data_IF_205078531182
#
_entry.id   IF_205078531182
#
_cell.length_a   1.000
_cell.length_b   1.000
_cell.length_c   1.000
_cell.angle_alpha   90.00
_cell.angle_beta   90.00
_cell.angle_gamma   90.00
#
_symmetry.space_group_name_H-M   'P 1'
#
loop_
_entity.id
_entity.type
_entity.pdbx_description
1 polymer ?
#
# COMPACT_ATOMS: atom_id res chain seq x y z
N UNK A 1 -71.08 57.74 -36.14
CA UNK A 1 -69.52 56.87 -36.94
C UNK A 1 -68.51 57.50 -35.14
N UNK A 2 -68.25 56.67 -34.23
CA UNK A 2 -67.86 56.84 -32.92
C UNK A 2 -66.40 55.46 -33.15
N UNK A 3 -65.48 56.06 -33.38
CA UNK A 3 -63.99 54.92 -33.58
C UNK A 3 -64.16 54.57 -31.95
N UNK A 4 -63.72 53.17 -31.53
CA UNK A 4 -63.20 52.03 -30.65
C UNK A 4 -61.85 52.07 -31.38
N UNK A 5 -61.11 52.26 -30.17
CA UNK A 5 -59.77 52.62 -29.78
C UNK A 5 -59.28 51.25 -29.25
N UNK A 6 -59.02 49.96 -30.10
CA UNK A 6 -58.19 48.65 -29.12
C UNK A 6 -56.68 49.05 -28.80
N UNK A 7 -56.68 48.93 -27.36
CA UNK A 7 -55.36 48.80 -26.61
C UNK A 7 -55.08 47.85 -26.59
N UNK A 8 -53.84 47.04 -27.00
CA UNK A 8 -53.26 45.73 -27.16
C UNK A 8 -52.17 46.00 -25.55
N UNK A 9 -52.21 44.96 -24.77
CA UNK A 9 -51.63 44.70 -23.99
C UNK A 9 -51.11 43.65 -24.14
N UNK A 10 -49.67 43.84 -24.50
CA UNK A 10 -48.65 42.91 -24.63
C UNK A 10 -47.94 42.45 -23.33
N UNK A 11 -48.57 41.31 -23.00
CA UNK A 11 -47.85 40.56 -21.87
C UNK A 11 -46.43 39.91 -22.49
N UNK A 12 -45.45 40.73 -21.23
CA UNK A 12 -43.96 40.05 -21.66
C UNK A 12 -44.04 38.72 -20.65
N UNK A 13 -43.78 37.85 -20.78
CA UNK A 13 -43.71 36.53 -20.09
C UNK A 13 -42.28 35.89 -20.58
N UNK A 14 -41.70 36.79 -18.89
CA UNK A 14 -40.30 36.58 -18.48
C UNK A 14 -40.17 35.17 -18.15
N UNK A 15 -39.59 34.15 -18.98
CA UNK A 15 -39.82 32.58 -18.98
C UNK A 15 -37.66 32.85 -17.69
N UNK A 16 -38.24 32.56 -16.93
CA UNK A 16 -36.63 32.09 -15.67
C UNK A 16 -36.64 30.77 -16.33
N UNK A 17 -35.35 31.24 -17.00
CA UNK A 17 -34.86 29.43 -17.86
C UNK A 17 -33.50 29.51 -16.20
N UNK A 18 -34.06 28.66 -15.35
CA UNK A 18 -33.84 27.88 -14.55
C UNK A 18 -32.85 27.18 -15.21
N UNK A 19 -31.68 27.01 -15.68
CA UNK A 19 -30.57 26.25 -16.21
C UNK A 19 -30.55 25.22 -14.57
N UNK A 20 -31.01 23.54 -15.19
CA UNK A 20 -30.71 22.66 -13.92
C UNK A 20 -29.50 22.78 -13.78
N UNK A 21 -28.92 23.32 -12.71
CA UNK A 21 -27.66 22.76 -11.67
C UNK A 21 -27.32 21.82 -12.27
N UNK A 22 -26.49 20.81 -12.55
CA UNK A 22 -26.06 20.06 -13.04
C UNK A 22 -25.54 19.09 -11.41
N UNK A 23 -26.27 18.61 -11.41
CA UNK A 23 -25.13 18.27 -9.69
C UNK A 23 -24.15 17.32 -10.11
N UNK A 24 -22.83 18.13 -9.67
CA UNK A 24 -21.68 17.56 -9.85
C UNK A 24 -21.42 16.42 -9.22
N UNK A 25 -21.23 15.32 -10.28
CA UNK A 25 -20.93 14.14 -10.02
C UNK A 25 -19.90 13.56 -8.86
N UNK A 26 -20.42 13.37 -7.73
CA UNK A 26 -19.40 12.87 -6.64
C UNK A 26 -18.22 11.56 -7.25
N UNK A 27 -16.81 12.02 -7.06
CA UNK A 27 -15.99 11.45 -7.28
C UNK A 27 -15.04 11.27 -6.28
N UNK A 28 -14.44 9.96 -6.23
CA UNK A 28 -13.22 9.70 -4.67
C UNK A 28 -12.62 11.19 -4.25
N UNK A 29 -11.95 11.75 -5.40
CA UNK A 29 -11.37 13.23 -5.06
C UNK A 29 -12.19 14.28 -3.93
N UNK A 30 -13.41 14.09 -4.77
CA UNK A 30 -14.25 15.37 -4.65
C UNK A 30 -14.82 15.08 -3.12
N UNK A 31 -14.77 13.77 -2.79
CA UNK A 31 -15.09 12.88 -1.38
C UNK A 31 -14.26 13.22 -0.16
N UNK A 32 -12.64 13.92 -0.49
CA UNK A 32 -11.89 13.94 0.18
C UNK A 32 -12.07 15.53 0.42
N UNK A 33 -12.31 16.39 -0.13
CA UNK A 33 -12.55 17.72 -0.21
C UNK A 33 -13.91 17.81 0.56
N UNK A 34 -15.07 17.15 0.85
CA UNK A 34 -16.03 17.49 1.30
C UNK A 34 -15.17 17.21 2.80
N UNK A 35 -15.54 18.63 3.39
CA UNK A 35 -15.21 18.33 5.18
C UNK A 35 -16.22 17.71 6.09
N UNK A 36 -17.48 18.21 5.21
CA UNK A 36 -18.89 18.09 5.99
C UNK A 36 -18.96 16.35 6.19
N UNK A 37 -18.79 15.67 4.71
CA UNK A 37 -18.84 14.21 4.78
C UNK A 37 -18.06 13.31 5.48
N UNK A 38 -16.51 14.21 5.52
CA UNK A 38 -15.29 13.54 6.10
C UNK A 38 -15.64 13.72 7.86
N UNK A 39 -16.19 14.84 8.20
CA UNK A 39 -16.47 14.52 9.91
C UNK A 39 -17.48 13.74 10.22
N UNK A 40 -18.89 13.51 9.09
CA UNK A 40 -19.51 12.97 9.00
C UNK A 40 -19.23 10.99 9.57
N UNK A 41 -18.66 10.83 8.60
CA UNK A 41 -17.68 9.14 8.24
C UNK A 41 -16.90 8.96 9.09
N UNK A 42 -16.15 9.98 9.66
CA UNK A 42 -15.64 9.89 10.84
C UNK A 42 -15.99 9.32 12.19
N UNK A 43 -17.36 9.69 12.05
CA UNK A 43 -18.04 9.70 14.01
C UNK A 43 -19.36 8.77 13.12
N UNK A 44 -19.59 8.42 12.18
CA UNK A 44 -20.65 7.20 12.17
C UNK A 44 -20.11 5.87 11.59
N UNK A 45 -18.95 5.95 10.68
CA UNK A 45 -18.45 5.22 9.94
C UNK A 45 -19.02 4.42 8.96
N UNK A 46 -19.43 5.48 8.00
CA UNK A 46 -20.08 5.40 6.92
C UNK A 46 -19.72 4.42 5.74
N UNK A 47 -18.38 4.37 6.16
CA UNK A 47 -17.22 3.13 4.85
C UNK A 47 -16.93 2.21 5.81
N UNK A 48 -16.98 2.08 6.91
CA UNK A 48 -16.39 1.02 8.12
C UNK A 48 -16.76 -0.33 7.69
N UNK A 49 -18.13 -0.53 7.27
CA UNK A 49 -18.26 -2.06 7.44
C UNK A 49 -18.70 -2.30 6.01
N UNK A 50 -18.01 -3.65 5.77
CA UNK A 50 -18.75 -3.75 4.25
C UNK A 50 -19.86 -4.39 3.75
N UNK A 51 -20.51 -3.88 2.57
CA UNK A 51 -21.77 -4.77 2.11
C UNK A 51 -21.84 -6.13 2.08
N UNK A 52 -22.80 -6.60 2.28
CA UNK A 52 -23.21 -8.37 2.46
C UNK A 52 -22.47 -8.99 1.19
N UNK A 53 -21.89 -9.92 1.78
CA UNK A 53 -21.54 -10.72 0.63
C UNK A 53 -21.89 -11.52 -0.13
N UNK A 54 -22.02 -11.45 -1.29
CA UNK A 54 -22.93 -11.95 -2.24
C UNK A 54 -22.34 -13.10 -3.14
N UNK A 55 -20.96 -13.68 -3.81
CA UNK A 55 -20.02 -14.73 -3.77
C UNK A 55 -19.17 -15.16 -3.10
N UNK A 56 -19.15 -16.21 -3.36
CA UNK A 56 -18.24 -17.81 -2.85
C UNK A 56 -16.67 -16.92 -2.91
N UNK A 57 -15.96 -16.66 -1.89
CA UNK A 57 -14.56 -16.85 -1.70
C UNK A 57 -14.35 -17.19 -2.46
N UNK A 58 -12.36 -17.13 -2.85
CA UNK A 58 -11.77 -17.64 -4.16
C UNK A 58 -10.76 -18.73 -3.28
N UNK A 59 -10.61 -20.22 -3.74
CA UNK A 59 -10.22 -21.09 -2.87
C UNK A 59 -8.90 -21.19 -2.93
N UNK A 60 -7.97 -20.57 -3.33
CA UNK A 60 -6.90 -20.37 -3.11
C UNK A 60 -6.01 -21.89 -3.97
N UNK A 61 -6.59 -22.29 -5.10
CA UNK A 61 -6.14 -23.75 -5.16
C UNK A 61 -5.04 -23.49 -6.26
N UNK A 62 -3.78 -23.94 -6.33
CA UNK A 62 -2.93 -23.73 -7.18
C UNK A 62 -3.32 -23.68 -8.67
N UNK A 63 -3.88 -24.89 -8.86
CA UNK A 63 -4.61 -25.48 -10.30
C UNK A 63 -5.13 -24.55 -11.34
N UNK A 64 -6.14 -23.36 -10.21
CA UNK A 64 -6.78 -22.30 -10.85
C UNK A 64 -5.57 -21.18 -11.36
N UNK A 65 -6.02 -20.92 -12.27
CA UNK A 65 -5.50 -20.03 -13.26
C UNK A 65 -5.29 -18.22 -12.51
N UNK A 66 -4.32 -17.57 -12.46
CA UNK A 66 -4.35 -16.29 -12.08
C UNK A 66 -5.16 -15.32 -12.27
N UNK A 67 -5.90 -15.81 -13.59
CA UNK A 67 -6.78 -14.81 -14.77
C UNK A 67 -8.37 -15.05 -13.81
N UNK A 68 -8.41 -16.32 -12.76
CA UNK A 68 -9.84 -16.67 -12.30
C UNK A 68 -9.38 -15.95 -10.78
N UNK A 69 -8.25 -15.93 -10.39
CA UNK A 69 -8.38 -14.89 -9.04
C UNK A 69 -8.44 -13.42 -9.47
N UNK A 70 -7.71 -13.01 -10.24
CA UNK A 70 -8.14 -11.72 -10.82
C UNK A 70 -9.69 -11.28 -11.02
N UNK A 71 -10.37 -12.07 -11.47
CA UNK A 71 -11.49 -12.13 -11.54
C UNK A 71 -12.71 -12.17 -10.26
N UNK A 72 -11.92 -12.54 -9.09
CA UNK A 72 -12.57 -13.41 -8.16
C UNK A 72 -12.48 -12.21 -7.25
N UNK A 73 -11.12 -11.57 -7.02
CA UNK A 73 -10.76 -10.18 -6.29
C UNK A 73 -11.71 -9.07 -6.78
N UNK A 74 -11.49 -8.70 -8.11
CA UNK A 74 -12.84 -7.66 -8.40
C UNK A 74 -14.06 -7.48 -8.03
N UNK A 75 -14.12 -8.93 -8.15
CA UNK A 75 -16.26 -9.34 -7.88
C UNK A 75 -16.16 -8.99 -6.05
N UNK A 76 -15.39 -9.51 -5.57
CA UNK A 76 -15.70 -9.36 -4.36
C UNK A 76 -15.57 -7.85 -3.87
N UNK A 77 -14.41 -6.86 -4.24
CA UNK A 77 -14.49 -5.58 -3.94
C UNK A 77 -15.35 -4.82 -4.65
N UNK A 78 -16.33 -5.51 -6.00
CA UNK A 78 -16.93 -4.61 -6.77
C UNK A 78 -18.18 -4.62 -6.32
N UNK A 79 -18.74 -6.07 -5.32
CA UNK A 79 -19.82 -6.02 -4.46
C UNK A 79 -19.68 -6.13 -3.26
N UNK A 80 -18.73 -5.88 -2.47
CA UNK A 80 -18.72 -5.58 -0.99
C UNK A 80 -18.04 -4.62 -0.37
N UNK A 81 -17.69 -3.67 -1.39
CA UNK A 81 -16.72 -2.21 -1.21
C UNK A 81 -18.06 -1.65 -1.27
N UNK A 82 -18.27 -0.36 -0.27
CA UNK A 82 -19.64 0.72 -0.22
C UNK A 82 -19.21 1.56 -1.20
N UNK A 83 -18.23 2.28 -1.41
CA UNK A 83 -17.65 2.98 -2.52
C UNK A 83 -17.15 3.06 -4.06
N UNK A 84 -17.40 1.15 -3.67
CA UNK A 84 -16.76 0.09 -5.30
C UNK A 84 -16.48 0.97 -6.74
N UNK A 85 -17.94 1.36 -6.95
CA UNK A 85 -18.09 2.20 -8.20
C UNK A 85 -18.41 3.39 -8.07
N UNK A 86 -18.03 4.26 -7.31
CA UNK A 86 -17.55 5.83 -7.59
C UNK A 86 -16.71 6.05 -8.30
N UNK A 87 -17.12 6.73 -9.16
CA UNK A 87 -15.75 7.36 -10.25
C UNK A 87 -14.55 7.81 -9.33
N UNK A 88 -13.19 7.64 -9.61
CA UNK A 88 -12.30 8.30 -9.37
C UNK A 88 -10.95 8.20 -10.10
N UNK A 89 -10.76 9.36 -10.83
CA UNK A 89 -10.31 9.76 -11.99
C UNK A 89 -8.66 10.42 -11.46
N UNK A 90 -8.20 9.08 -10.87
CA UNK A 90 -6.69 8.86 -10.25
C UNK A 90 -5.83 8.00 -11.92
N UNK A 91 -5.51 8.62 -12.70
CA UNK A 91 -4.87 7.99 -13.81
C UNK A 91 -2.92 7.89 -13.33
N UNK A 92 -2.32 6.65 -12.59
CA UNK A 92 -1.31 6.48 -12.15
C UNK A 92 -0.98 5.77 -14.18
N UNK A 93 0.78 6.04 -14.25
CA UNK A 93 1.12 4.92 -15.59
C UNK A 93 0.66 3.83 -15.40
N UNK A 94 0.92 3.15 -14.28
CA UNK A 94 0.22 1.54 -14.22
C UNK A 94 -0.96 1.51 -14.77
N UNK A 95 -2.02 2.39 -14.77
CA UNK A 95 -3.20 2.02 -14.56
C UNK A 95 -3.62 2.37 -16.09
N UNK A 96 -2.93 3.78 -16.67
CA UNK A 96 -2.98 3.83 -18.13
C UNK A 96 -2.14 2.98 -18.92
N UNK A 97 -1.31 1.82 -18.52
CA UNK A 97 -1.23 0.77 -18.87
C UNK A 97 -1.87 -0.33 -18.99
N UNK A 98 -2.74 -0.50 -17.78
CA UNK A 98 -3.63 -1.60 -18.17
C UNK A 98 -4.48 -1.49 -18.70
N UNK A 99 -5.22 -0.04 -18.98
CA UNK A 99 -6.31 0.14 -19.75
C UNK A 99 -5.82 0.28 -21.39
N UNK A 100 -4.22 0.63 -22.15
CA UNK A 100 -4.04 0.23 -23.09
C UNK A 100 -3.81 -1.19 -23.21
N UNK A 101 -4.10 -2.19 -22.66
CA UNK A 101 -3.91 -3.47 -22.33
C UNK A 101 -5.05 -4.00 -22.60
N UNK A 102 -6.13 -3.53 -22.47
CA UNK A 102 -7.90 -3.89 -22.36
C UNK A 102 -7.64 -4.53 -21.14
N UNK A 103 -7.16 -4.30 -20.07
CA UNK A 103 -7.35 -5.07 -18.79
C UNK A 103 -7.89 -4.25 -17.45
N UNK A 104 -8.59 -2.77 -17.82
CA UNK A 104 -9.35 -1.92 -17.38
C UNK A 104 -9.77 -0.73 -18.04
N UNK A 105 -11.00 -0.40 -17.81
CA UNK A 105 -12.04 0.58 -18.55
C UNK A 105 -10.71 2.20 -18.38
N UNK A 106 -11.81 3.52 -19.56
CA UNK A 106 -10.98 3.98 -19.46
C UNK A 106 -11.35 5.31 -18.54
N UNK A 107 -12.46 5.02 -18.08
CA UNK A 107 -13.14 5.74 -16.95
C UNK A 107 -12.70 5.08 -15.74
N UNK A 108 -11.89 5.34 -14.79
CA UNK A 108 -11.90 4.43 -13.16
C UNK A 108 -12.72 4.67 -12.28
N UNK A 109 -13.08 3.18 -11.75
CA UNK A 109 -14.18 3.58 -10.50
C UNK A 109 -13.00 3.28 -9.04
N UNK A 110 -13.03 3.04 -8.20
CA UNK A 110 -12.37 2.83 -6.91
C UNK A 110 -12.13 1.05 -7.07
N UNK A 111 -12.96 0.63 -7.22
CA UNK A 111 -13.17 -0.59 -7.93
C UNK A 111 -11.66 -1.09 -8.57
N UNK A 112 -11.51 -0.42 -9.86
CA UNK A 112 -10.48 -0.68 -11.00
C UNK A 112 -9.19 -0.45 -10.65
N UNK A 113 -9.35 0.66 -9.42
CA UNK A 113 -8.05 1.22 -9.05
C UNK A 113 -7.16 0.16 -7.71
N UNK A 114 -7.94 -0.12 -7.03
CA UNK A 114 -7.62 -1.19 -5.92
C UNK A 114 -7.38 -2.95 -6.50
N UNK A 115 -8.44 -3.33 -7.24
CA UNK A 115 -7.90 -4.26 -7.41
C UNK A 115 -6.91 -5.01 -7.93
N UNK A 116 -6.51 -5.87 -8.05
CA UNK A 116 -5.01 -6.62 -7.96
C UNK A 116 -5.17 -6.92 -9.52
N UNK A 117 -3.74 -6.32 -10.14
CA UNK A 117 -3.45 -6.84 -11.74
C UNK A 117 -2.54 -7.71 -12.12
N UNK A 118 -2.47 -7.78 -13.20
CA UNK A 118 -1.58 -8.29 -13.96
C UNK A 118 -1.02 -7.79 -15.41
N UNK A 119 0.29 -6.46 -14.68
CA UNK A 119 0.51 -6.11 -16.12
C UNK A 119 1.48 -6.72 -17.01
N UNK A 120 1.22 -7.30 -18.12
CA UNK A 120 1.63 -8.35 -19.24
C UNK A 120 2.96 -7.90 -20.21
N UNK A 121 3.67 -8.11 -19.69
CA UNK A 121 4.77 -7.92 -20.55
C UNK A 121 5.21 -9.00 -21.91
N UNK A 122 4.94 -8.78 -22.86
CA UNK A 122 4.64 -9.69 -24.37
C UNK A 122 6.24 -10.53 -24.24
N UNK A 123 5.51 -11.61 -24.70
CA UNK A 123 6.67 -12.85 -24.64
C UNK A 123 7.80 -13.05 -23.65
N UNK A 124 7.58 -12.51 -22.03
CA UNK A 124 7.94 -12.53 -20.89
C UNK A 124 8.06 -13.82 -20.19
N UNK A 125 8.81 -14.25 -19.94
CA UNK A 125 9.48 -15.25 -19.24
C UNK A 125 9.73 -15.53 -17.74
N UNK A 126 9.47 -13.62 -17.05
CA UNK A 126 10.09 -13.23 -16.09
C UNK A 126 8.80 -12.22 -15.51
N UNK A 127 8.71 -12.91 -14.21
CA UNK A 127 7.88 -12.08 -13.50
C UNK A 127 7.97 -11.39 -11.93
N UNK A 128 7.68 -10.54 -11.76
CA UNK A 128 7.66 -9.85 -10.25
C UNK A 128 6.48 -9.98 -9.29
N UNK A 129 6.49 -10.90 -8.19
CA UNK A 129 4.97 -11.08 -7.72
C UNK A 129 4.84 -9.88 -6.44
N UNK A 130 3.86 -8.99 -6.25
CA UNK A 130 4.05 -8.37 -5.29
C UNK A 130 2.71 -8.07 -4.31
N UNK A 131 3.43 -8.23 -2.87
CA UNK A 131 2.42 -8.51 -1.88
C UNK A 131 2.24 -7.35 -1.10
N UNK A 132 1.05 -6.79 -0.89
CA UNK A 132 0.98 -5.12 -0.37
C UNK A 132 1.17 -5.27 1.42
N UNK A 133 0.89 -4.32 2.22
CA UNK A 133 1.03 -4.47 3.55
C UNK A 133 -0.48 -4.35 4.10
N UNK A 134 -0.60 -4.48 5.32
CA UNK A 134 -1.65 -4.18 6.32
C UNK A 134 -2.60 -2.78 5.74
N UNK A 135 -3.79 -3.16 6.04
CA UNK A 135 -4.72 -1.79 5.46
C UNK A 135 -4.92 -1.76 3.81
N UNK A 136 -3.62 -1.94 3.33
CA UNK A 136 -3.18 -1.41 2.03
C UNK A 136 -4.23 -1.99 0.90
N UNK A 137 -3.87 -1.83 -0.11
CA UNK A 137 -4.08 -2.34 -1.86
C UNK A 137 -3.47 -2.67 -2.82
N UNK A 138 -3.61 -3.39 -3.64
CA UNK A 138 -2.47 -3.40 -4.65
C UNK A 138 -2.51 -2.06 -5.41
N UNK A 139 -3.21 -0.83 -5.24
CA UNK A 139 -2.83 0.42 -5.66
C UNK A 139 -1.40 0.87 -5.13
N UNK A 140 -0.98 0.34 -4.06
CA UNK A 140 0.08 1.39 -3.65
C UNK A 140 1.38 0.61 -4.06
N UNK A 141 1.30 -0.37 -5.02
CA UNK A 141 2.34 -0.57 -6.01
C UNK A 141 2.03 0.10 -7.76
N UNK A 142 1.46 0.83 -7.73
CA UNK A 142 1.31 1.61 -9.15
C UNK A 142 2.11 1.93 -9.66
N UNK A 143 3.18 2.56 -8.70
CA UNK A 143 4.32 3.53 -8.68
C UNK A 143 5.41 2.19 -9.40
N UNK A 144 5.67 1.52 -8.36
CA UNK A 144 7.06 0.33 -8.78
C UNK A 144 6.72 -0.82 -9.71
N UNK A 145 5.59 -0.66 -10.03
CA UNK A 145 4.92 -1.93 -10.89
C UNK A 145 5.44 -1.34 -12.66
N UNK A 146 5.45 -0.06 -12.54
CA UNK A 146 6.41 0.73 -13.52
C UNK A 146 7.74 0.03 -14.10
N UNK A 147 8.39 0.37 -12.61
CA UNK A 147 10.17 0.27 -12.37
C UNK A 147 10.24 -1.12 -12.59
N UNK A 148 9.58 -2.00 -12.77
CA UNK A 148 9.67 -3.64 -13.03
C UNK A 148 9.23 -3.78 -14.28
N UNK A 149 8.04 -3.15 -14.75
CA UNK A 149 7.39 -3.64 -16.26
C UNK A 149 8.19 -3.00 -17.23
N UNK A 150 9.31 -2.05 -17.35
CA UNK A 150 10.35 -1.40 -18.11
C UNK A 150 11.52 -2.05 -17.88
N UNK A 151 11.89 -3.03 -16.95
CA UNK A 151 12.77 -4.27 -16.59
C UNK A 151 12.70 -5.46 -17.63
N UNK A 152 11.19 -5.54 -18.10
CA UNK A 152 10.72 -6.67 -19.08
C UNK A 152 10.41 -7.85 -18.01
N UNK A 153 9.92 -7.07 -17.05
CA UNK A 153 9.07 -8.39 -16.15
C UNK A 153 7.21 -8.18 -16.46
N UNK A 154 6.63 -9.20 -16.04
CA UNK A 154 5.22 -9.15 -15.93
C UNK A 154 5.17 -8.85 -14.51
N UNK A 155 4.24 -8.17 -14.31
CA UNK A 155 3.91 -7.64 -12.88
C UNK A 155 2.48 -7.82 -12.60
N UNK A 156 2.44 -8.75 -11.11
CA UNK A 156 2.01 -9.23 -10.33
C UNK A 156 1.68 -8.63 -9.01
N UNK A 157 0.40 -8.77 -8.88
CA UNK A 157 -0.44 -8.42 -7.51
C UNK A 157 -1.23 -9.24 -6.73
N UNK A 158 -0.98 -9.40 -5.41
CA UNK A 158 -2.26 -10.08 -4.84
C UNK A 158 -2.99 -8.88 -4.01
N UNK A 159 -4.33 -9.40 -4.31
CA UNK A 159 -5.37 -8.46 -2.51
C UNK A 159 -4.77 -9.81 -1.76
N UNK A 160 -4.61 -9.54 -0.42
CA UNK A 160 -4.99 -10.58 0.88
C UNK A 160 -6.26 -10.22 1.11
N UNK A 161 -6.53 -11.36 1.97
CA UNK A 161 -8.15 -11.11 2.44
C UNK A 161 -8.41 -10.29 3.21
N UNK A 162 -9.36 -9.81 3.51
CA UNK A 162 -10.40 -8.83 4.38
C UNK A 162 -9.87 -7.39 3.59
N UNK A 163 -9.23 -7.09 2.70
CA UNK A 163 -8.96 -6.11 2.11
C UNK A 163 -9.78 -5.72 0.99
N UNK A 164 -9.44 -4.54 0.81
CA UNK A 164 -10.45 -3.76 -0.54
C UNK A 164 -11.61 -3.65 -0.39
N UNK A 165 -12.04 -4.13 0.21
CA UNK A 165 -13.99 -4.01 0.71
C UNK A 165 -14.15 -2.77 1.40
N UNK A 166 -13.94 -3.05 3.23
CA UNK A 166 -13.99 -1.94 4.21
C UNK A 166 -12.88 -2.55 5.29
N UNK A 167 -12.85 -1.64 6.35
CA UNK A 167 -12.02 -1.89 7.21
C UNK A 167 -12.50 -2.96 8.36
N UNK A 168 -13.68 -2.92 8.40
CA UNK A 168 -14.01 -3.91 9.61
C UNK A 168 -14.05 -5.94 8.92
N UNK A 169 -14.06 -5.86 7.69
CA UNK A 169 -13.39 -7.14 6.73
C UNK A 169 -12.35 -7.62 7.64
N UNK A 170 -11.63 -6.79 8.28
CA UNK A 170 -10.22 -7.26 8.49
C UNK A 170 -10.51 -8.12 10.17
N UNK A 171 -11.65 -7.97 10.74
CA UNK A 171 -12.04 -8.79 11.96
C UNK A 171 -12.12 -10.01 11.67
N UNK A 172 -12.76 -10.64 10.03
CA UNK A 172 -12.98 -11.94 10.03
C UNK A 172 -12.04 -12.71 9.76
N UNK A 173 -10.57 -12.49 9.40
CA UNK A 173 -9.70 -12.91 8.78
C UNK A 173 -8.24 -12.96 9.74
N UNK A 174 -7.14 -13.61 9.69
CA UNK A 174 -6.43 -14.16 10.32
C UNK A 174 -5.07 -14.39 9.61
N UNK A 175 -3.75 -14.65 10.14
CA UNK A 175 -2.19 -14.70 9.87
C UNK A 175 -2.23 -15.69 8.37
N UNK A 176 -2.75 -17.05 9.37
CA UNK A 176 -3.33 -18.01 8.22
C UNK A 176 -3.76 -17.68 6.33
N UNK A 177 -5.09 -17.11 6.97
CA UNK A 177 -5.61 -16.62 5.34
C UNK A 177 -4.50 -16.05 4.80
N UNK A 178 -3.52 -14.73 5.16
CA UNK A 178 -3.01 -14.17 4.25
C UNK A 178 -1.56 -15.10 4.05
N UNK A 179 -1.27 -15.53 4.61
CA UNK A 179 -0.41 -17.11 4.33
C UNK A 179 -1.47 -17.60 3.18
N UNK A 180 -1.83 -18.35 3.48
CA UNK A 180 -2.71 -19.29 2.28
C UNK A 180 -2.60 -18.40 0.91
N UNK A 181 -3.28 -17.25 0.82
CA UNK A 181 -3.61 -16.26 -0.08
C UNK A 181 -2.31 -15.91 -0.97
N UNK A 182 -0.98 -15.40 -0.03
CA UNK A 182 0.27 -15.29 -0.64
C UNK A 182 1.27 -16.64 -0.69
N UNK A 183 1.00 -17.95 -0.60
CA UNK A 183 1.28 -19.37 -0.68
C UNK A 183 1.15 -19.79 -2.80
N UNK A 184 -0.30 -19.48 -2.47
CA UNK A 184 -0.75 -19.87 -3.84
C UNK A 184 -0.50 -18.57 -4.97
N UNK A 185 -0.24 -17.29 -5.00
CA UNK A 185 0.17 -16.21 -5.58
C UNK A 185 1.28 -16.49 -6.14
N UNK A 186 2.50 -16.91 -4.92
CA UNK A 186 3.88 -17.21 -5.48
C UNK A 186 3.95 -18.70 -6.13
N UNK A 187 2.87 -19.80 -5.74
CA UNK A 187 2.97 -20.98 -6.79
C UNK A 187 2.94 -21.23 -7.84
N UNK A 188 1.65 -20.07 -7.98
CA UNK A 188 0.92 -19.75 -9.55
C UNK A 188 1.51 -19.15 -10.36
N UNK A 189 2.51 -18.02 -9.44
CA UNK A 189 3.82 -17.26 -10.31
C UNK A 189 4.82 -17.82 -11.13
N UNK A 190 5.26 -19.41 -10.13
CA UNK A 190 6.09 -19.84 -10.30
C UNK A 190 5.96 -21.10 -11.34
N UNK A 191 4.75 -21.43 -11.07
CA UNK A 191 4.23 -22.29 -12.29
C UNK A 191 3.96 -21.42 -13.67
N UNK A 192 3.53 -20.46 -13.71
CA UNK A 192 3.75 -19.62 -15.00
C UNK A 192 5.01 -19.23 -15.75
N UNK A 193 5.96 -18.75 -14.92
CA UNK A 193 6.83 -18.16 -15.18
C UNK A 193 8.29 -18.67 -14.73
N UNK A 194 9.71 -18.46 -15.60
CA UNK A 194 10.29 -19.04 -15.29
C UNK A 194 11.91 -18.66 -14.50
N UNK A 195 11.55 -17.11 -14.49
CA UNK A 195 12.32 -15.89 -12.95
C UNK A 195 11.38 -15.25 -12.11
N UNK A 196 11.59 -15.21 -11.26
CA UNK A 196 9.95 -15.04 -10.26
C UNK A 196 11.18 -13.87 -9.24
N UNK A 197 10.32 -12.47 -9.11
CA UNK A 197 10.97 -11.74 -7.75
C UNK A 197 10.23 -11.61 -7.05
N UNK A 198 9.95 -12.07 -5.59
CA UNK A 198 8.76 -11.45 -4.77
C UNK A 198 9.11 -10.89 -4.15
N UNK A 199 8.17 -9.48 -4.24
CA UNK A 199 8.44 -8.38 -3.23
C UNK A 199 7.25 -8.30 -2.64
N UNK A 200 7.59 -7.26 -1.15
CA UNK A 200 6.34 -7.41 -0.16
C UNK A 200 6.93 -5.87 0.44
N UNK A 201 5.91 -5.70 0.98
CA UNK A 201 6.09 -4.11 1.41
C UNK A 201 5.12 -4.25 2.91
N UNK A 202 5.92 -4.01 4.20
CA UNK A 202 5.75 -4.02 5.30
C UNK A 202 4.88 -5.26 5.33
N UNK A 203 3.78 -5.97 6.10
CA UNK A 203 3.25 -6.90 6.00
C UNK A 203 3.18 -8.39 4.80
N UNK A 204 3.34 -7.55 3.72
CA UNK A 204 3.72 -8.37 2.32
C UNK A 204 5.23 -9.00 2.70
N UNK A 205 6.19 -8.19 3.04
CA UNK A 205 7.28 -8.20 2.98
C UNK A 205 7.63 -9.19 3.91
N UNK A 206 7.08 -9.91 5.20
CA UNK A 206 6.76 -10.61 5.91
C UNK A 206 6.43 -11.86 5.89
N UNK A 207 5.38 -12.16 5.02
CA UNK A 207 4.94 -13.43 4.06
C UNK A 207 6.03 -13.65 2.94
N UNK A 208 6.67 -13.04 2.67
CA UNK A 208 7.46 -13.07 1.88
C UNK A 208 8.58 -13.89 2.21
N UNK A 209 9.17 -13.28 3.46
CA UNK A 209 10.38 -13.75 4.10
C UNK A 209 9.87 -15.04 4.75
N UNK A 210 8.45 -15.12 5.41
CA UNK A 210 7.65 -16.46 6.21
C UNK A 210 7.86 -17.64 4.87
N UNK A 211 7.16 -17.28 3.20
CA UNK A 211 7.71 -18.79 2.64
C UNK A 211 9.08 -18.73 1.95
N UNK A 212 9.47 -17.79 1.85
CA UNK A 212 11.12 -18.13 1.55
C UNK A 212 12.09 -18.97 2.67
N UNK A 213 11.88 -18.75 3.61
CA UNK A 213 12.47 -20.10 4.93
C UNK A 213 11.71 -21.00 5.36
N UNK A 214 10.72 -21.53 4.93
CA UNK A 214 9.89 -22.74 5.37
C UNK A 214 10.00 -24.27 4.60
N UNK A 215 10.30 -23.45 3.12
CA UNK A 215 10.74 -24.91 2.21
C UNK A 215 12.21 -24.65 1.72
N UNK A 216 12.60 -25.57 0.83
CA UNK A 216 13.29 -25.35 0.03
C UNK A 216 12.99 -24.63 -0.68
N UNK A 217 14.18 -23.30 -1.22
CA UNK A 217 13.31 -22.50 -2.29
C UNK A 217 13.42 -22.82 -3.85
N UNK A 218 12.31 -22.60 -4.45
CA UNK A 218 12.19 -23.08 -6.19
C UNK A 218 13.50 -22.23 -6.54
N UNK A 219 14.50 -22.73 -7.59
CA UNK A 219 15.36 -21.71 -8.24
C UNK A 219 14.79 -20.96 -9.08
N UNK A 220 13.58 -21.25 -9.48
CA UNK A 220 13.29 -19.71 -10.50
C UNK A 220 12.86 -18.27 -9.61
N UNK A 221 13.34 -18.57 -7.91
CA UNK A 221 13.26 -17.23 -7.33
C UNK A 221 14.05 -16.84 -7.29
N UNK A 222 14.94 -15.43 -8.12
CA UNK A 222 15.85 -14.69 -8.19
C UNK A 222 16.15 -13.96 -7.17
N UNK A 223 15.31 -13.51 -6.70
CA UNK A 223 15.36 -12.36 -5.72
C UNK A 223 14.13 -12.47 -4.47
N UNK A 224 14.69 -11.32 -3.60
CA UNK A 224 13.57 -10.72 -2.56
C UNK A 224 14.06 -8.94 -2.47
N UNK A 225 12.41 -8.56 -2.48
CA UNK A 225 12.34 -6.90 -2.47
C UNK A 225 11.72 -6.64 -1.61
N UNK A 226 12.06 -6.36 -0.23
CA UNK A 226 11.65 -6.15 1.08
C UNK A 226 11.51 -4.50 1.11
N UNK A 227 10.36 -4.00 1.01
CA UNK A 227 9.66 -2.73 1.38
C UNK A 227 9.98 -2.38 2.64
N UNK A 228 10.20 -1.56 3.47
CA UNK A 228 9.69 -1.47 5.21
C UNK A 228 9.42 -2.55 5.76
N UNK A 229 10.19 -3.75 5.89
CA UNK A 229 9.48 -5.10 5.56
C UNK A 229 9.00 -5.63 7.97
N UNK A 230 8.04 -5.69 7.90
CA UNK A 230 7.11 -5.63 8.98
C UNK A 230 7.98 -7.37 10.28
N UNK A 231 9.25 -6.52 10.42
CA UNK A 231 9.76 -7.39 11.51
C UNK A 231 9.38 -7.54 13.03
N UNK A 232 9.07 -6.47 13.04
CA UNK A 232 8.64 -6.49 14.91
C UNK A 232 7.95 -5.08 15.04
N UNK A 233 7.07 -5.02 15.37
CA UNK A 233 6.08 -3.69 15.66
C UNK A 233 7.07 -2.67 16.83
N UNK A 234 6.90 -1.73 16.07
CA UNK A 234 7.52 -0.11 17.10
C UNK A 234 7.06 -0.19 18.56
N UNK A 235 5.88 -0.65 18.94
CA UNK A 235 4.96 -0.56 20.22
C UNK A 235 5.49 -1.85 20.43
N UNK A 236 6.10 -2.23 21.09
CA UNK A 236 6.33 -3.10 22.12
C UNK A 236 5.15 -4.12 22.87
N UNK A 237 4.24 -3.56 22.71
CA UNK A 237 2.91 -3.77 23.66
C UNK A 237 2.16 -4.17 22.52
N UNK A 238 2.34 -4.85 21.17
CA UNK A 238 1.71 -5.15 19.78
C UNK A 238 0.82 -6.31 20.06
N UNK A 239 1.83 -7.20 21.42
CA UNK A 239 1.42 -8.78 21.76
C UNK A 239 -0.15 -8.66 22.57
N UNK A 240 -0.21 -7.70 23.03
CA UNK A 240 -1.54 -7.72 23.92
C UNK A 240 -2.75 -7.60 22.97
N UNK A 241 -2.46 -6.82 21.74
CA UNK A 241 -4.09 -6.83 20.73
C UNK A 241 -4.72 -8.13 20.52
N UNK A 242 -3.98 -9.15 20.93
CA UNK A 242 -4.65 -10.58 20.71
C UNK A 242 -5.86 -10.84 22.27
N UNK A 243 -5.11 -10.45 23.42
CA UNK A 243 -6.07 -10.48 24.74
C UNK A 243 -7.24 -9.45 24.68
N UNK A 244 -7.02 -8.34 23.91
CA UNK A 244 -7.98 -6.99 23.46
C UNK A 244 -9.30 -7.60 22.68
N UNK A 245 -8.73 -8.68 21.54
CA UNK A 245 -9.20 -8.73 20.64
C UNK A 245 -10.13 -10.19 21.05
N UNK A 246 -9.91 -10.15 21.99
CA UNK A 246 -10.74 -11.77 22.93
C UNK A 246 -11.71 -11.10 24.10
N UNK A 247 -11.89 -9.24 23.93
CA UNK A 247 -12.86 -8.92 24.72
C UNK A 247 -13.93 -8.34 23.68
N UNK A 248 -15.04 -8.52 24.77
CA UNK A 248 -16.32 -8.12 23.33
C UNK A 248 -16.68 -7.33 23.46
N UNK A 249 -16.89 -6.41 22.19
CA UNK A 249 -17.09 -5.10 22.45
C UNK A 249 -15.90 -3.83 22.04
N UNK A 250 -14.86 -4.43 22.42
CA UNK A 250 -13.70 -4.18 21.91
C UNK A 250 -12.77 -4.32 20.81
N UNK A 251 -13.33 -3.91 19.51
CA UNK A 251 -13.18 -4.31 18.16
C UNK A 251 -11.82 -3.16 17.72
N UNK A 252 -11.98 -1.93 17.72
CA UNK A 252 -10.84 -1.06 16.96
C UNK A 252 -10.07 -0.31 18.18
N UNK A 253 -8.93 -0.29 17.16
CA UNK A 253 -7.80 0.56 17.94
C UNK A 253 -7.59 1.99 17.54
N UNK A 254 -8.04 2.08 16.37
CA UNK A 254 -8.49 3.14 15.37
C UNK A 254 -9.61 3.32 14.48
N UNK A 255 -10.47 4.48 14.89
CA UNK A 255 -11.53 4.66 13.64
C UNK A 255 -11.27 6.18 13.39
N UNK A 256 -11.28 5.97 12.11
CA UNK A 256 -11.02 7.62 11.09
C UNK A 256 -12.11 7.76 10.19
N UNK A 257 -11.84 8.33 8.88
CA UNK A 257 -13.38 8.42 8.31
C UNK A 257 -13.06 7.55 6.85
N UNK A 258 -12.14 6.82 7.21
CA UNK A 258 -12.20 5.98 6.01
C UNK A 258 -12.55 6.33 4.60
N UNK A 259 -11.96 7.53 4.19
CA UNK A 259 -11.75 8.19 2.78
C UNK A 259 -10.67 8.09 2.34
N UNK A 260 -9.71 7.53 2.62
CA UNK A 260 -8.73 6.70 1.44
C UNK A 260 -9.44 5.52 1.06
N UNK A 261 -9.79 5.77 -0.52
CA UNK A 261 -10.11 4.34 -1.29
C UNK A 261 -8.74 3.41 -1.01
N UNK A 262 -7.46 3.61 -1.26
CA UNK A 262 -7.08 2.80 -1.80
C UNK A 262 -6.53 2.01 -0.20
N UNK A 263 -6.23 2.72 0.80
CA UNK A 263 -5.79 2.26 1.99
C UNK A 263 -7.41 2.23 3.60
N UNK A 264 -7.42 1.29 4.38
CA UNK A 264 -8.27 1.42 5.33
C UNK A 264 -7.30 2.46 6.59
N UNK A 265 -8.12 3.68 6.78
CA UNK A 265 -7.88 4.50 7.96
C UNK A 265 -7.89 3.99 9.49
N UNK A 266 -8.97 3.23 9.56
CA UNK A 266 -9.47 2.34 10.75
C UNK A 266 -8.84 0.98 10.79
N UNK A 267 -8.50 0.63 12.12
CA UNK A 267 -7.93 -0.23 12.16
C UNK A 267 -8.33 -1.01 13.83
N UNK A 268 -8.59 -2.58 13.46
CA UNK A 268 -9.23 -3.16 14.42
C UNK A 268 -8.08 -3.80 15.22
N UNK A 269 -8.71 -4.45 16.25
CA UNK A 269 -7.67 -5.22 17.60
C UNK A 269 -7.17 -6.71 16.21
N UNK A 270 -8.18 -7.10 16.02
CA UNK A 270 -7.69 -8.22 15.10
C UNK A 270 -6.98 -8.24 13.95
N UNK A 271 -6.71 -7.43 13.09
CA UNK A 271 -5.87 -7.04 12.32
C UNK A 271 -4.19 -7.37 13.02
N UNK A 272 -4.49 -5.72 14.21
CA UNK A 272 -2.91 -5.82 14.74
C UNK A 272 -2.48 -7.31 15.63
N UNK A 273 -3.37 -8.06 15.87
CA UNK A 273 -3.31 -9.60 16.25
C UNK A 273 -2.73 -10.42 15.28
N UNK A 274 -3.24 -10.23 14.06
CA UNK A 274 -3.12 -11.43 12.97
C UNK A 274 -1.52 -11.10 11.95
N UNK A 275 -1.22 -9.49 12.25
CA UNK A 275 0.16 -8.70 11.56
C UNK A 275 1.08 -9.42 12.86
N UNK A 276 1.00 -9.05 13.81
CA UNK A 276 1.86 -9.71 14.92
C UNK A 276 2.05 -10.94 15.01
N UNK A 277 0.95 -11.76 14.36
CA UNK A 277 1.28 -13.36 14.23
C UNK A 277 2.05 -13.89 13.18
N UNK A 278 1.98 -12.85 11.96
CA UNK A 278 2.81 -12.58 10.48
C UNK A 278 4.34 -12.68 11.06
N UNK A 279 4.25 -11.36 11.79
CA UNK A 279 5.74 -10.91 12.23
C UNK A 279 6.69 -12.05 12.95
N UNK A 280 5.62 -12.60 14.00
CA UNK A 280 6.20 -13.44 14.99
C UNK A 280 6.32 -14.76 13.93
N UNK A 281 6.33 -15.23 13.28
CA UNK A 281 6.66 -16.59 12.23
C UNK A 281 7.92 -16.08 11.72
N UNK A 282 8.90 -14.81 11.14
CA UNK A 282 9.63 -14.58 10.72
C UNK A 282 10.32 -13.84 12.28
N UNK A 283 10.36 -14.26 13.24
CA UNK A 283 11.03 -13.47 14.60
C UNK A 283 12.55 -14.76 14.35
N UNK A 284 13.60 -14.29 15.01
CA UNK A 284 15.14 -14.82 14.98
C UNK A 284 14.83 -16.18 15.45
N UNK A 285 14.08 -15.96 16.56
CA UNK A 285 14.40 -17.66 17.45
C UNK A 285 12.95 -18.66 16.40
N UNK A 286 12.23 -18.68 15.62
CA UNK A 286 11.55 -19.16 14.59
C UNK A 286 13.06 -19.11 13.10
N UNK A 287 14.05 -18.23 12.70
CA UNK A 287 14.34 -18.41 11.56
C UNK A 287 15.46 -18.91 12.53
N UNK A 288 16.08 -19.31 13.45
CA UNK A 288 16.87 -20.28 13.90
C UNK A 288 16.78 -22.06 13.39
N UNK A 289 15.48 -22.02 13.11
CA UNK A 289 15.28 -23.45 13.33
C UNK A 289 14.99 -23.72 11.49
N UNK A 290 14.80 -22.79 10.86
CA UNK A 290 14.30 -22.77 9.18
C UNK A 290 15.64 -22.62 8.48
N UNK A 291 15.52 -22.94 7.36
CA UNK A 291 16.84 -23.16 5.78
C UNK A 291 16.58 -21.55 5.45
N UNK A 292 17.71 -20.52 5.53
CA UNK A 292 18.00 -19.79 4.87
C UNK A 292 18.04 -19.09 3.13
N UNK A 293 16.82 -18.82 2.54
CA UNK A 293 17.06 -18.84 1.29
C UNK A 293 17.91 -18.57 0.47
N UNK A 294 18.61 -18.63 -0.49
CA UNK A 294 19.92 -18.76 -1.52
C UNK A 294 19.76 -17.65 -2.59
N UNK A 295 18.71 -16.65 -2.25
CA UNK A 295 18.44 -15.93 -3.15
C UNK A 295 18.89 -14.01 -2.57
N UNK A 296 18.96 -13.38 -3.77
CA UNK A 296 19.62 -11.91 -3.47
C UNK A 296 18.34 -11.31 -3.20
N UNK A 297 18.79 -10.34 -1.95
CA UNK A 297 17.88 -9.40 -0.82
C UNK A 297 18.29 -7.98 -1.14
N UNK A 298 17.07 -7.03 -1.81
CA UNK A 298 16.75 -5.72 -1.75
C UNK A 298 16.01 -5.43 -0.92
N UNK A 299 16.32 -4.37 0.24
CA UNK A 299 15.89 -4.25 1.44
C UNK A 299 15.69 -2.60 1.26
N UNK A 300 14.47 -2.32 1.75
CA UNK A 300 14.65 -0.51 2.06
C UNK A 300 13.68 0.08 3.20
N UNK A 301 14.12 0.17 4.31
CA UNK A 301 13.67 1.17 5.34
C UNK A 301 14.07 2.13 6.03
N UNK A 302 13.44 3.33 6.73
CA UNK A 302 13.88 4.14 7.57
C UNK A 302 14.09 4.20 9.22
N UNK A 303 15.10 5.08 9.69
CA UNK A 303 15.35 4.90 10.87
C UNK A 303 14.09 5.32 11.73
N UNK A 304 13.67 6.72 11.45
CA UNK A 304 12.43 7.42 11.67
C UNK A 304 11.38 6.37 12.32
N UNK A 305 11.19 5.01 11.48
CA UNK A 305 9.74 4.08 11.38
C UNK A 305 9.34 3.82 12.60
N UNK A 306 7.96 5.07 12.57
CA UNK A 306 7.13 4.66 13.95
C UNK A 306 6.01 3.45 13.79
N UNK A 307 6.11 2.58 12.54
CA UNK A 307 5.27 1.36 12.54
C UNK A 307 6.15 0.76 13.07
N UNK A 308 7.40 0.21 12.22
CA UNK A 308 8.23 -1.07 12.65
C UNK A 308 9.14 -0.51 13.54
N UNK A 309 9.76 -1.98 14.30
CA UNK A 309 11.10 -1.64 15.24
C UNK A 309 11.97 -2.01 14.16
N UNK A 310 13.53 -0.37 13.72
CA UNK A 310 14.40 -0.84 13.15
C UNK A 310 15.52 -1.78 13.68
N UNK A 311 15.62 -1.69 14.96
CA UNK A 311 16.52 -2.77 15.29
C UNK A 311 16.27 -4.06 15.13
N UNK A 312 15.04 -4.22 15.22
CA UNK A 312 14.27 -5.52 14.74
C UNK A 312 14.99 -5.33 13.07
N UNK A 313 14.25 -5.02 12.31
CA UNK A 313 15.00 -5.05 10.92
C UNK A 313 16.14 -5.37 10.79
N UNK A 314 16.99 -4.48 11.04
CA UNK A 314 18.46 -4.83 11.35
C UNK A 314 18.89 -6.08 11.73
N UNK A 315 18.38 -6.96 12.60
CA UNK A 315 18.44 -8.06 13.36
C UNK A 315 18.12 -9.19 11.82
N UNK A 316 16.95 -9.11 11.81
CA UNK A 316 16.18 -9.88 10.69
C UNK A 316 17.25 -9.74 9.02
N UNK A 317 17.45 -8.59 8.96
CA UNK A 317 18.57 -8.56 7.54
C UNK A 317 19.91 -9.44 8.04
N UNK A 318 20.47 -9.03 9.04
CA UNK A 318 21.74 -9.90 9.60
C UNK A 318 21.91 -10.80 9.29
N UNK A 319 20.50 -11.68 9.61
CA UNK A 319 19.70 -12.84 9.96
C UNK A 319 20.21 -13.52 8.52
N UNK A 320 19.48 -13.12 7.36
CA UNK A 320 18.73 -13.39 6.27
C UNK A 320 20.25 -13.10 5.55
N UNK A 321 21.13 -12.45 6.09
CA UNK A 321 22.65 -12.22 4.77
C UNK A 321 23.49 -13.21 5.49
N UNK A 322 23.66 -14.15 6.38
CA UNK A 322 24.67 -15.00 6.74
C UNK A 322 25.27 -15.91 5.81
N UNK A 323 26.85 -15.19 5.62
CA UNK A 323 27.53 -16.12 4.79
C UNK A 323 27.83 -17.18 4.67
N UNK A 324 27.74 -17.86 5.93
CA UNK A 324 27.89 -19.44 5.99
C UNK A 324 26.61 -20.29 5.99
N UNK A 325 25.55 -20.03 5.74
CA UNK A 325 24.05 -19.97 5.46
C UNK A 325 24.02 -19.78 3.74
N UNK A 326 24.42 -18.99 3.52
CA UNK A 326 24.07 -18.36 1.78
C UNK A 326 25.13 -18.11 0.99
N UNK A 327 25.01 -18.40 -0.39
CA UNK A 327 26.16 -18.01 -1.46
C UNK A 327 25.75 -16.99 -2.24
N UNK A 328 24.81 -16.43 -2.12
CA UNK A 328 24.31 -14.97 -3.10
C UNK A 328 24.50 -13.86 -2.35
N UNK A 329 24.20 -13.81 -0.69
CA UNK A 329 24.85 -12.78 0.37
C UNK A 329 25.30 -11.60 -0.11
N UNK A 330 26.20 -11.50 -1.42
CA UNK A 330 27.13 -10.63 -2.11
C UNK A 330 26.41 -9.64 -2.65
N UNK A 331 25.13 -10.25 -2.81
CA UNK A 331 24.40 -9.31 -4.08
C UNK A 331 23.16 -8.47 -3.55
N UNK A 332 23.17 -8.60 -2.01
CA UNK A 332 22.42 -8.36 -1.02
C UNK A 332 22.53 -6.49 -0.86
N UNK A 333 21.75 -5.80 -0.70
CA UNK A 333 21.79 -4.34 -0.58
C UNK A 333 20.19 -3.85 0.10
N UNK A 334 20.94 -3.14 0.72
CA UNK A 334 19.91 -2.12 1.89
C UNK A 334 20.10 -0.73 1.09
N UNK A 335 19.08 0.19 0.75
CA UNK A 335 18.94 1.54 0.95
C UNK A 335 17.87 2.10 2.16
N UNK A 336 18.93 2.34 2.81
CA UNK A 336 18.88 2.96 4.02
C UNK A 336 18.63 4.35 4.08
N UNK A 337 17.03 4.77 4.68
CA UNK A 337 16.91 6.39 5.04
C UNK A 337 17.10 6.88 6.35
N UNK A 338 18.29 6.85 7.04
CA UNK A 338 18.71 7.17 7.93
C UNK A 338 20.40 7.60 8.82
N UNK A 339 20.36 7.94 9.55
CA UNK A 339 21.60 8.35 9.70
C UNK A 339 22.68 6.99 9.79
N UNK A 340 23.66 6.97 9.80
CA UNK A 340 24.73 6.03 9.93
C UNK A 340 24.97 5.84 11.76
N UNK A 341 25.04 6.48 12.07
CA UNK A 341 25.09 5.95 13.70
C UNK A 341 23.93 5.41 14.60
N UNK A 342 22.61 5.36 13.81
CA UNK A 342 21.49 4.34 14.28
C UNK A 342 21.67 2.86 13.48
N UNK A 343 23.37 2.75 12.91
CA UNK A 343 23.42 1.46 12.59
C UNK A 343 24.05 0.52 13.37
N UNK A 344 23.15 -0.74 13.89
CA UNK A 344 23.90 -1.39 15.00
C UNK A 344 25.06 -1.81 14.88
N UNK A 345 26.29 -1.56 15.70
CA UNK A 345 27.48 -1.73 15.63
C UNK A 345 27.97 -2.89 14.85
N UNK A 346 26.88 -4.08 15.23
CA UNK A 346 27.12 -5.69 15.16
C UNK A 346 26.16 -5.60 13.88
N UNK A 347 26.19 -5.08 13.06
CA UNK A 347 25.13 -5.20 11.31
C UNK A 347 26.44 -5.65 10.53
N UNK A 348 26.49 -6.57 9.42
CA UNK A 348 27.55 -7.05 8.89
C UNK A 348 27.87 -5.92 8.05
N UNK A 349 29.66 -6.00 7.98
CA UNK A 349 30.44 -4.97 7.86
C UNK A 349 30.16 -5.21 5.89
N UNK A 350 30.16 -6.04 5.31
CA UNK A 350 29.85 -6.96 4.01
C UNK A 350 28.40 -6.34 3.62
N UNK A 351 27.31 -5.96 4.15
CA UNK A 351 26.39 -5.58 3.54
C UNK A 351 26.51 -4.75 3.14
N UNK A 352 25.74 -4.60 1.63
CA UNK A 352 25.76 -3.43 1.08
C UNK A 352 24.82 -2.63 1.12
N UNK A 353 24.99 -1.23 1.81
CA UNK A 353 24.27 0.05 2.40
C UNK A 353 24.40 1.33 1.02
N UNK A 354 23.47 1.63 0.93
CA UNK A 354 23.12 2.45 0.32
C UNK A 354 22.42 3.79 0.69
N UNK A 355 23.01 5.27 0.57
CA UNK A 355 22.48 6.03 0.89
C UNK A 355 22.18 7.07 0.20
N UNK A 356 21.16 7.80 -0.03
CA UNK A 356 20.67 8.91 -1.07
C UNK A 356 20.67 10.28 -0.12
N UNK A 357 21.82 11.37 -0.79
CA UNK A 357 21.46 12.23 -0.43
C UNK A 357 20.20 13.06 -0.72
N UNK A 358 20.05 14.08 0.34
CA UNK A 358 18.44 15.26 0.02
C UNK A 358 19.43 16.51 -1.05
N UNK A 359 19.18 15.88 -2.42
CA UNK A 359 19.74 16.97 -3.11
C UNK A 359 18.76 18.49 -3.41
N UNK A 360 17.22 18.10 -2.95
CA UNK A 360 16.52 19.41 -3.73
C UNK A 360 16.07 20.13 -2.23
N UNK A 361 15.21 21.02 -2.05
CA UNK A 361 14.36 22.33 -1.27
C UNK A 361 13.53 21.28 -0.65
N UNK A 362 13.30 20.50 -1.68
CA UNK A 362 11.80 19.86 -1.37
C UNK A 362 12.04 18.67 -0.54
N UNK A 363 13.44 18.35 -0.30
CA UNK A 363 13.28 16.74 0.37
C UNK A 363 13.89 17.10 1.96
N UNK A 364 14.88 18.61 1.96
CA UNK A 364 14.85 19.36 3.34
C UNK A 364 13.77 19.15 3.83
N UNK A 365 12.89 19.68 3.79
CA UNK A 365 11.75 20.63 4.44
C UNK A 365 10.73 19.29 5.03
N UNK A 366 11.04 17.95 4.28
CA UNK A 366 9.79 16.51 4.84
C UNK A 366 11.42 16.09 6.25
N UNK A 367 10.25 15.79 7.23
CA UNK A 367 10.47 15.44 8.43
C UNK A 367 10.50 13.95 8.97
N UNK A 368 11.90 13.16 8.00
CA UNK A 368 12.48 11.85 7.94
C UNK A 368 11.40 10.94 7.27
N UNK A 369 11.54 10.11 6.90
CA UNK A 369 10.92 9.29 5.54
C UNK A 369 9.84 8.35 6.10
N UNK A 370 8.73 8.56 5.96
CA UNK A 370 7.41 7.62 6.59
C UNK A 370 7.62 6.05 6.03
N UNK A 371 7.09 5.51 7.01
CA UNK A 371 6.98 3.90 6.52
C UNK A 371 5.41 3.90 5.33
N UNK A 372 4.64 4.31 5.48
CA UNK A 372 3.78 4.46 4.34
C UNK A 372 3.96 5.19 3.13
N UNK A 373 5.15 6.01 3.25
CA UNK A 373 5.70 7.15 1.99
C UNK A 373 6.68 6.14 1.18
N UNK A 374 7.31 5.29 1.24
CA UNK A 374 8.52 4.59 0.82
C UNK A 374 8.40 3.99 -0.72
N UNK A 375 6.68 3.37 -0.95
CA UNK A 375 7.10 3.14 -2.39
C UNK A 375 5.78 3.79 -3.24
N UNK A 376 5.53 5.28 -2.42
CA UNK A 376 4.70 6.19 -3.62
C UNK A 376 5.61 6.97 -4.41
N UNK A 377 5.67 7.57 -5.28
CA UNK A 377 6.57 8.53 -6.29
C UNK A 377 6.19 9.59 -5.81
N UNK A 378 6.52 11.31 -5.92
CA UNK A 378 6.05 12.50 -5.53
C UNK A 378 5.11 12.94 -6.54
N UNK A 379 4.95 12.79 -7.73
CA UNK A 379 3.92 12.57 -8.99
C UNK A 379 2.84 11.86 -9.05
N UNK A 380 2.94 10.80 -8.17
CA UNK A 380 1.56 9.87 -7.82
C UNK A 380 0.22 11.12 -7.76
N UNK A 381 -0.93 10.52 -8.22
CA UNK A 381 -2.18 11.54 -8.75
C UNK A 381 -2.69 11.35 -7.14
N UNK A 382 -2.42 10.17 -6.62
CA UNK A 382 -3.34 10.44 -5.58
C UNK A 382 -2.52 10.76 -3.86
N UNK A 383 -1.28 10.34 -3.63
CA UNK A 383 -0.26 10.06 -2.73
C UNK A 383 0.86 11.23 -2.91
N UNK A 384 0.71 11.54 -3.71
CA UNK A 384 2.21 12.07 -4.02
C UNK A 384 1.68 13.88 -3.52
N UNK A 385 2.97 14.95 -3.60
CA UNK A 385 3.20 16.05 -2.97
C UNK A 385 1.84 17.36 -3.95
N UNK A 386 1.59 16.92 -4.79
CA UNK A 386 0.28 17.92 -5.09
C UNK A 386 -1.10 17.48 -4.68
N UNK A 387 -1.05 16.12 -4.57
CA UNK A 387 -2.13 15.24 -4.25
C UNK A 387 -3.25 16.13 -3.18
N UNK A 388 -4.64 15.79 -3.01
CA UNK A 388 -5.82 16.25 -2.47
C UNK A 388 -5.23 15.32 -0.54
N UNK A 389 -4.94 13.90 -0.53
CA UNK A 389 -5.05 12.99 0.14
C UNK A 389 -3.90 13.48 1.38
N UNK A 390 -4.59 13.44 2.27
CA UNK A 390 -3.26 13.55 3.49
C UNK A 390 -3.77 12.51 4.89
N UNK A 391 -2.72 11.78 4.98
CA UNK A 391 -2.54 10.88 6.47
C UNK A 391 -2.58 11.99 7.87
N UNK A 392 -3.09 11.90 8.36
CA UNK A 392 -3.89 12.76 9.64
C UNK A 392 -4.40 11.56 10.76
N UNK A 393 -4.03 10.55 11.01
CA UNK A 393 -4.63 9.94 11.80
C UNK A 393 -3.95 9.65 13.65
N UNK A 394 -3.32 11.25 13.76
CA UNK A 394 -2.44 11.98 14.79
C UNK A 394 -3.10 12.09 15.71
N UNK A 395 -4.52 12.58 14.71
CA UNK A 395 -5.45 13.53 15.73
C UNK A 395 -6.91 13.52 15.46
N UNK A 396 -6.84 11.76 16.05
CA UNK A 396 -7.96 11.35 16.02
C UNK A 396 -9.13 12.20 17.01
N UNK A 397 -8.70 12.23 17.89
CA UNK A 397 -9.57 12.72 19.16
C UNK A 397 -9.19 14.27 19.33
N UNK A 398 -8.97 14.94 18.52
CA UNK A 398 -8.66 16.56 17.86
C UNK A 398 -9.69 16.85 16.63
N UNK A 399 -10.75 17.38 16.40
CA UNK A 399 -11.21 17.57 15.43
C UNK A 399 -10.52 18.83 14.51
N UNK A 400 -10.37 19.68 15.45
CA UNK A 400 -9.66 21.33 15.23
C UNK A 400 -8.27 20.77 14.19
N UNK A 401 -7.37 20.36 14.76
CA UNK A 401 -6.25 19.89 14.17
C UNK A 401 -6.44 18.72 13.23
N UNK A 402 -7.42 17.94 13.43
CA UNK A 402 -7.45 17.31 12.42
C UNK A 402 -7.93 17.78 10.70
N UNK A 403 -8.91 18.37 10.74
CA UNK A 403 -9.55 19.48 9.87
C UNK A 403 -8.07 20.15 9.69
N UNK A 404 -7.59 21.01 10.13
CA UNK A 404 -6.49 21.59 9.65
C UNK A 404 -5.15 20.77 8.94
N UNK A 405 -5.22 19.62 9.13
CA UNK A 405 -4.15 18.80 8.61
C UNK A 405 -4.74 18.20 7.97
N UNK A 406 -5.88 18.28 7.51
CA UNK A 406 -6.80 17.60 5.96
C UNK A 406 -6.74 18.80 5.10
N UNK A 407 -6.90 20.14 5.66
CA UNK A 407 -7.16 21.06 4.62
C UNK A 407 -6.39 22.59 4.63
N UNK A 408 -5.25 22.61 5.91
CA UNK A 408 -4.68 23.66 5.71
C UNK A 408 -3.55 23.64 4.33
N UNK A 409 -3.00 24.65 3.43
CA UNK A 409 -2.33 24.88 2.80
C UNK A 409 -0.64 24.61 3.38
N UNK A 410 0.40 24.22 3.03
CA UNK A 410 1.65 24.21 3.51
C UNK A 410 1.94 23.74 4.30
N UNK A 411 1.59 22.76 4.85
CA UNK A 411 1.66 21.76 5.91
C UNK A 411 2.58 20.90 5.71
N UNK A 412 3.51 21.09 6.57
CA UNK A 412 4.83 20.00 7.41
C UNK A 412 4.60 18.49 7.18
N UNK A 413 5.43 17.56 6.30
CA UNK A 413 5.45 16.40 6.05
C UNK A 413 6.69 15.33 6.74
N UNK A 414 6.57 14.61 7.22
CA UNK A 414 6.80 13.32 7.48
C UNK A 414 6.82 11.91 8.51
N UNK A 415 7.55 11.37 9.12
CA UNK A 415 7.30 10.12 9.81
C UNK A 415 6.45 10.92 10.74
N UNK A 416 5.98 10.45 12.07
CA UNK A 416 4.96 10.60 13.14
C UNK A 416 5.63 10.92 14.05
N UNK A 417 6.59 11.11 14.35
CA UNK A 417 7.52 11.08 15.80
C UNK A 417 7.03 11.74 16.78
N UNK A 418 7.14 11.88 18.38
CA UNK A 418 6.40 12.62 18.92
C UNK A 418 7.11 13.87 18.82
N UNK A 419 8.25 13.98 18.63
CA UNK A 419 9.19 15.17 18.14
C UNK A 419 8.47 15.67 17.11
N UNK A 420 8.20 15.53 15.65
CA UNK A 420 7.45 16.22 14.81
C UNK A 420 6.86 16.56 14.83
N UNK A 421 5.17 15.87 15.77
CA UNK A 421 4.56 16.20 16.43
C UNK A 421 4.10 17.49 17.58
N UNK A 422 5.39 17.45 18.17
CA UNK A 422 5.25 18.75 18.98
C UNK A 422 5.83 19.73 18.58
N UNK A 423 6.75 19.41 17.15
CA UNK A 423 7.18 21.04 16.65
C UNK A 423 6.51 21.27 15.98
N UNK A 424 6.03 20.78 15.04
CA UNK A 424 4.83 21.32 13.73
C UNK A 424 3.73 20.78 13.90
N UNK A 425 2.45 21.65 13.81
CA UNK A 425 1.42 21.58 14.58
C UNK A 425 0.53 22.48 13.18
N UNK A 426 -0.28 22.08 12.27
CA UNK A 426 -0.55 20.35 12.00
C UNK A 426 0.03 19.95 11.11
N UNK A 427 0.72 18.85 11.12
CA UNK A 427 1.63 17.64 10.83
C UNK A 427 0.77 16.70 9.77
N UNK A 428 1.32 16.29 8.92
CA UNK A 428 0.53 15.43 7.95
C UNK A 428 1.68 13.89 7.67
N UNK A 429 1.29 12.85 8.33
CA UNK A 429 2.38 11.51 7.91
C UNK A 429 2.70 11.62 6.39
N UNK A 430 4.06 11.76 5.98
CA UNK A 430 3.93 11.34 4.59
C UNK A 430 3.85 10.67 3.91
N UNK A 431 3.36 10.60 3.20
CA UNK A 431 2.38 9.80 1.74
C UNK A 431 3.41 9.33 0.79
N UNK A 432 4.30 9.79 0.11
CA UNK A 432 5.33 9.45 -0.95
C UNK A 432 6.92 9.70 -0.60
N UNK A 433 7.56 8.99 -1.29
CA UNK A 433 9.21 9.36 -1.47
C UNK A 433 9.99 10.23 -2.24
N UNK A 434 10.35 11.39 -1.10
CA UNK A 434 11.16 11.83 -2.43
C UNK A 434 12.62 11.80 -3.23
N UNK A 435 12.82 10.15 -2.60
CA UNK A 435 14.24 9.60 -3.38
C UNK A 435 13.43 8.85 -4.49
N UNK A 436 12.56 8.46 -4.69
CA UNK A 436 11.69 7.39 -5.42
C UNK A 436 12.66 7.29 -6.47
N UNK A 437 12.97 8.49 -7.30
CA UNK A 437 13.68 8.38 -8.71
C UNK A 437 15.17 7.23 -8.63
N UNK A 438 16.03 7.66 -7.48
CA UNK A 438 16.86 7.28 -6.97
C UNK A 438 16.86 5.70 -6.50
N UNK A 439 15.63 5.44 -5.39
CA UNK A 439 14.96 3.72 -5.08
C UNK A 439 14.89 3.20 -6.24
N UNK A 440 14.14 4.07 -7.77
CA UNK A 440 13.97 3.06 -8.69
C UNK A 440 15.44 2.83 -9.60
N UNK A 441 16.16 3.76 -9.58
CA UNK A 441 17.83 3.64 -10.01
C UNK A 441 18.56 2.10 -9.07
N UNK A 442 18.70 2.18 -7.96
CA UNK A 442 18.87 1.28 -7.56
C UNK A 442 18.04 0.01 -8.04
N UNK A 443 17.00 -0.20 -7.58
CA UNK A 443 15.78 -1.50 -7.77
C UNK A 443 16.91 -1.61 -9.33
N UNK A 444 16.84 -1.05 -10.26
CA UNK A 444 17.36 -1.44 -11.39
C UNK A 444 18.64 -1.82 -11.55
N UNK A 445 19.54 -0.94 -10.85
CA UNK A 445 20.57 -1.82 -11.05
C UNK A 445 20.59 -3.25 -10.15
N UNK A 446 20.20 -3.58 -9.31
CA UNK A 446 20.14 -4.74 -8.28
C UNK A 446 19.62 -6.15 -9.31
N UNK A 447 18.35 -5.60 -10.23
CA UNK A 447 18.09 -6.36 -11.00
C UNK A 447 19.12 -6.86 -12.39
N UNK A 448 20.11 -5.68 -12.21
CA UNK A 448 21.23 -6.32 -13.74
C UNK A 448 22.14 -7.22 -12.87
N UNK A 449 22.67 -6.56 -11.50
CA UNK A 449 23.41 -7.32 -10.83
C UNK A 449 23.00 -8.68 -10.42
N UNK A 450 21.77 -9.34 -10.58
CA UNK A 450 21.23 -10.72 -10.27
C UNK A 450 21.02 -11.12 -11.54
N UNK A 451 20.92 -10.64 -13.09
CA UNK A 451 20.96 -11.28 -14.09
C UNK A 451 21.76 -11.30 -14.58
N UNK A 452 22.96 -10.58 -14.47
CA UNK A 452 24.35 -10.80 -14.87
C UNK A 452 25.16 -11.81 -14.41
N UNK A 453 24.68 -12.37 -13.22
CA UNK A 453 25.00 -13.50 -12.09
C UNK A 453 24.31 -14.99 -12.03
N UNK A 454 23.29 -14.85 -12.59
CA UNK A 454 22.75 -15.69 -13.80
C UNK A 454 23.33 -16.10 -14.70
N UNK A 455 24.21 -15.61 -15.55
CA UNK A 455 24.61 -16.27 -17.05
C UNK A 455 25.57 -17.27 -16.49
#
# INVERSE_FOLDING_TARGET
MKFINLVAISLAISGLFSSPLMAQQQTCLSQLEDQALMMKSKREGLFREPLPRSHSTFSYNIEQAFSDYLTAAYLEISSENPRANLPCPVYTDTYQQLVAQGSRPANATIADLISPFELKQADSRKAVLLIHGLTDSPFTYHDLAQVYYQQGYTVRTILLPGHGTAAAALQEVDADDWRKASVYAIERTLKDFDQVILGGYSTGAALVVDYLTQAPVDNKITAAMLFSPASEPHNKNGWLAKWIDAIPFVNWIDKDADLDFAKYESFPFSAASASHEAMSRISLDELRYRQLPNVAIFSTFSDVDTTIDNQATFKLLAKLHDPKARKNNQLDRLVYYGDDDNIPANFPADYHIIRDDCDTDDCKKIKGMSHIGIVNKPSNPYYGRKASYRNCGSYLDDDKLYTACKYQKDIVMGERTAENLQAHKPFARLTFNPYFDKLAMHINNFIKDIESAAQ
#
